data_IF_293857019790
#
_entry.id   IF_293857019790
#
_cell.length_a   1.000
_cell.length_b   1.000
_cell.length_c   1.000
_cell.angle_alpha   90.00
_cell.angle_beta   90.00
_cell.angle_gamma   90.00
#
_symmetry.space_group_name_H-M   'P 1'
#
loop_
_entity.id
_entity.type
_entity.pdbx_description
1 polymer ?
#
# COMPACT_ATOMS: atom_id res chain seq x y z
N UNK A 1 -0.53 42.88 -2.39
CA UNK A 1 -0.17 41.29 -2.41
C UNK A 1 -0.01 40.40 -3.62
N UNK A 2 1.33 40.29 -4.01
CA UNK A 2 1.46 39.52 -5.09
C UNK A 2 1.34 37.62 -4.73
N UNK A 3 0.09 37.19 -5.53
CA UNK A 3 0.02 36.30 -5.70
C UNK A 3 0.67 35.24 -6.28
N UNK A 4 1.25 33.96 -5.98
CA UNK A 4 2.54 33.34 -6.47
C UNK A 4 2.17 32.84 -7.96
N UNK A 5 3.12 33.63 -8.69
CA UNK A 5 3.08 33.09 -10.13
C UNK A 5 3.20 32.40 -10.52
N UNK A 6 4.16 31.69 -9.50
CA UNK A 6 4.82 29.96 -10.18
C UNK A 6 3.37 28.95 -9.57
N UNK A 7 3.26 28.11 -10.55
CA UNK A 7 2.16 27.35 -10.76
C UNK A 7 3.08 26.26 -9.58
N UNK A 8 2.09 25.72 -8.33
CA UNK A 8 2.58 24.42 -7.57
C UNK A 8 3.42 23.64 -8.60
N UNK A 9 4.35 23.38 -7.81
CA UNK A 9 5.88 22.75 -8.45
C UNK A 9 5.44 21.22 -7.96
N UNK A 10 4.82 20.49 -9.01
CA UNK A 10 4.26 19.25 -8.71
C UNK A 10 2.76 18.52 -9.90
N UNK A 11 3.53 17.53 -10.18
CA UNK A 11 2.54 16.62 -11.11
C UNK A 11 0.86 17.30 -10.63
N UNK A 12 0.05 17.37 -11.33
CA UNK A 12 -1.67 17.79 -10.95
C UNK A 12 -2.14 15.93 -10.07
N UNK A 13 -1.45 15.32 -11.01
CA UNK A 13 -2.33 14.10 -10.98
C UNK A 13 -0.67 12.83 -10.32
N UNK A 14 -0.26 13.43 -9.43
CA UNK A 14 1.34 12.68 -8.69
C UNK A 14 0.41 12.05 -7.05
N UNK A 15 0.16 10.73 -7.50
CA UNK A 15 -0.08 10.62 -6.23
C UNK A 15 0.40 10.68 -4.88
N UNK A 16 -0.75 10.66 -4.05
CA UNK A 16 -0.79 11.52 -2.75
C UNK A 16 -0.33 10.10 -1.77
N UNK A 17 0.77 9.88 -1.43
CA UNK A 17 1.18 8.41 -0.97
C UNK A 17 1.39 8.81 0.92
N UNK A 18 0.31 8.04 1.43
CA UNK A 18 0.66 7.97 3.04
C UNK A 18 1.82 7.49 3.71
N UNK A 19 2.54 8.31 4.61
CA UNK A 19 3.39 7.71 5.38
C UNK A 19 3.05 7.06 5.89
N UNK A 20 3.83 6.05 6.42
CA UNK A 20 3.44 4.33 7.76
C UNK A 20 3.19 4.96 8.68
N UNK A 21 3.67 6.00 9.51
CA UNK A 21 3.21 6.71 10.65
C UNK A 21 1.32 7.17 10.46
N UNK A 22 1.00 8.00 9.33
CA UNK A 22 0.03 8.49 8.83
C UNK A 22 -0.99 7.24 8.87
N UNK A 23 -0.51 6.63 8.25
CA UNK A 23 -1.80 5.30 8.09
C UNK A 23 -2.12 4.75 9.04
N UNK A 24 -0.94 4.58 10.44
CA UNK A 24 -1.10 4.06 11.56
C UNK A 24 -2.69 4.66 12.05
N UNK A 25 -2.35 6.03 12.52
CA UNK A 25 -3.16 6.62 13.01
C UNK A 25 -4.59 6.02 12.46
N UNK A 26 -4.81 6.47 10.97
CA UNK A 26 -5.91 6.08 10.46
C UNK A 26 -6.08 4.84 10.23
N UNK A 27 -5.51 3.70 10.75
CA UNK A 27 -6.00 2.80 11.15
C UNK A 27 -6.94 2.08 12.44
N UNK A 28 -5.80 2.81 13.49
CA UNK A 28 -6.13 3.05 14.79
C UNK A 28 -7.69 3.88 15.04
N UNK A 29 -7.71 4.87 14.08
CA UNK A 29 -8.99 5.73 14.34
C UNK A 29 -10.41 4.83 13.23
N UNK A 30 -10.00 3.77 12.91
CA UNK A 30 -11.34 2.95 12.04
C UNK A 30 -11.25 3.60 11.09
N UNK A 31 -10.66 4.40 10.55
CA UNK A 31 -11.14 5.34 9.13
C UNK A 31 -10.44 4.66 7.77
N UNK A 32 -9.56 3.90 8.03
CA UNK A 32 -9.14 2.35 6.84
C UNK A 32 -10.13 1.38 7.09
N UNK A 33 -10.26 0.79 5.90
CA UNK A 33 -10.91 -0.15 5.41
C UNK A 33 -10.13 -1.26 5.52
N UNK A 34 -10.16 -2.42 6.72
CA UNK A 34 -9.56 -3.48 6.97
C UNK A 34 -8.74 -4.06 5.35
N UNK A 35 -9.53 -4.09 4.31
CA UNK A 35 -9.74 -4.92 3.21
C UNK A 35 -8.65 -4.36 2.12
N UNK A 36 -8.36 -2.48 2.84
CA UNK A 36 -7.68 -1.86 1.66
C UNK A 36 -6.31 -1.44 2.58
N UNK A 37 -5.69 -1.93 3.53
CA UNK A 37 -4.85 -1.83 4.37
C UNK A 37 -3.24 -2.19 3.32
N UNK A 38 -2.36 -1.00 3.16
CA UNK A 38 -1.58 -0.91 2.46
C UNK A 38 -0.51 -1.99 3.07
N UNK A 39 -0.40 -1.47 4.66
CA UNK A 39 0.36 -2.25 5.66
C UNK A 39 0.61 -3.72 5.16
N UNK A 40 -0.99 -4.48 4.91
CA UNK A 40 -0.54 -6.07 4.93
C UNK A 40 -0.16 -6.70 3.47
N UNK A 41 0.72 -7.23 3.61
CA UNK A 41 1.84 -7.66 2.50
C UNK A 41 0.38 -8.36 1.26
N UNK A 42 0.36 -8.09 -0.29
CA UNK A 42 -0.46 -8.33 -1.06
C UNK A 42 -0.70 -9.56 -0.83
N UNK A 43 0.21 -10.40 -0.75
CA UNK A 43 -0.35 -12.06 -0.11
C UNK A 43 -1.28 -12.26 0.34
N UNK A 44 -2.00 -11.20 1.91
CA UNK A 44 -2.36 -11.88 2.75
C UNK A 44 -3.85 -11.09 2.45
N UNK A 45 -3.92 -10.22 1.47
CA UNK A 45 -5.15 -9.04 1.74
C UNK A 45 -6.35 -10.23 1.14
N UNK A 46 -7.62 -9.72 1.25
CA UNK A 46 -8.71 -10.51 1.26
C UNK A 46 -9.09 -10.65 -0.23
N UNK A 47 -8.85 -9.79 -1.21
CA UNK A 47 -8.68 -9.80 -2.60
C UNK A 47 -7.62 -10.70 -3.02
N UNK A 48 -6.80 -11.22 -2.72
CA UNK A 48 -5.88 -11.77 -3.21
C UNK A 48 -5.93 -13.23 -3.72
N UNK A 49 -5.12 -13.49 -5.14
CA UNK A 49 -5.85 -14.47 -5.96
C UNK A 49 -5.10 -15.73 -4.91
N UNK A 50 -6.12 -16.72 -4.70
CA UNK A 50 -5.65 -17.93 -3.86
C UNK A 50 -4.40 -18.97 -4.77
N UNK A 51 -5.03 -18.75 -6.72
CA UNK A 51 -3.95 -19.71 -7.49
C UNK A 51 -2.41 -18.78 -7.42
N UNK A 52 -2.57 -17.78 -6.98
CA UNK A 52 -1.23 -16.64 -7.08
C UNK A 52 -0.48 -17.01 -5.75
N UNK A 53 -1.16 -17.09 -4.62
CA UNK A 53 -0.79 -17.53 -3.41
C UNK A 53 -0.40 -18.76 -3.51
N UNK A 54 -0.55 -19.62 -3.88
CA UNK A 54 -0.13 -20.87 -4.23
C UNK A 54 0.87 -21.40 -5.00
N UNK A 55 1.00 -20.53 -6.30
CA UNK A 55 2.56 -20.52 -7.09
C UNK A 55 3.34 -19.56 -5.80
N UNK A 56 3.25 -18.74 -5.56
CA UNK A 56 3.91 -17.84 -4.69
C UNK A 56 4.74 -18.62 -3.75
N UNK A 57 3.98 -19.70 -2.63
CA UNK A 57 4.35 -20.73 -1.49
C UNK A 57 5.15 -21.54 -1.72
N UNK A 58 5.21 -22.52 -3.34
CA UNK A 58 5.76 -23.11 -4.09
C UNK A 58 7.07 -22.68 -4.53
N UNK A 59 7.10 -21.38 -5.23
CA UNK A 59 8.48 -20.90 -5.68
C UNK A 59 9.43 -20.88 -4.38
N UNK A 60 8.73 -20.16 -3.26
CA UNK A 60 9.42 -19.97 -1.89
C UNK A 60 10.21 -21.01 -1.36
N UNK A 61 9.43 -22.38 -1.40
CA UNK A 61 9.63 -24.02 -1.18
C UNK A 61 10.78 -24.54 -2.12
N UNK A 62 10.56 -23.68 -3.17
CA UNK A 62 11.78 -24.74 -4.10
C UNK A 62 13.21 -23.80 -4.31
N UNK A 63 12.94 -22.42 -3.62
CA UNK A 63 14.24 -21.59 -3.41
C UNK A 63 14.61 -21.24 -2.29
N UNK A 64 14.14 -22.15 -1.00
CA UNK A 64 14.53 -22.29 0.42
C UNK A 64 13.91 -20.30 1.44
N UNK A 65 13.42 -19.74 0.40
CA UNK A 65 13.28 -18.49 0.86
C UNK A 65 12.11 -18.49 2.10
N UNK A 66 13.04 -18.41 3.20
CA UNK A 66 11.66 -17.79 4.50
C UNK A 66 11.09 -16.88 4.81
N UNK A 67 10.13 -17.20 5.34
CA UNK A 67 8.87 -16.06 5.36
C UNK A 67 9.77 -14.81 6.31
#
# INVERSE_FOLDING_TARGET
KLAALTPPQGYPNAPRYYSPERLEIIYKRHKLDRLLDPRIPAIYRYNFPEDLRAKIRAYAKEHNIKE
#
